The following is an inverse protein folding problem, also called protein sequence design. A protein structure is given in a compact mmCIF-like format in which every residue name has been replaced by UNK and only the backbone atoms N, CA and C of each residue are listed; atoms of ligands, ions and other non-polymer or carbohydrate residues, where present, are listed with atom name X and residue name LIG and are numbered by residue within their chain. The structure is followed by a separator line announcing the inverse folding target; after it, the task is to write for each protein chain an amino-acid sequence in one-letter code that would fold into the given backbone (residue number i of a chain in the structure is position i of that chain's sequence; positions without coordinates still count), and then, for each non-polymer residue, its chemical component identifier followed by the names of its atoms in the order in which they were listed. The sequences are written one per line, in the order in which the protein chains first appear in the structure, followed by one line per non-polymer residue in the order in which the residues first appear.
data_IF_537053401521
#
_entry.id   IF_537053401521
#
_cell.length_a   1.000
_cell.length_b   1.000
_cell.length_c   1.000
_cell.angle_alpha   90.00
_cell.angle_beta   90.00
_cell.angle_gamma   90.00
#
_symmetry.space_group_name_H-M   'P 1'
#
loop_
_entity.id
_entity.type
_entity.pdbx_description
1 polymer ?
#
# COMPACT_ATOMS: atom_id res chain seq x y z
N UNK A 1 -10.06 -26.50 -0.58
CA UNK A 1 -10.27 -26.26 -1.64
C UNK A 1 -8.58 -25.59 -2.33
N UNK A 2 -8.72 -26.48 -3.54
CA UNK A 2 -6.84 -25.47 -4.13
C UNK A 2 -7.75 -24.71 -4.87
N UNK A 3 -7.74 -23.06 -4.62
CA UNK A 3 -7.92 -22.39 -5.59
C UNK A 3 -7.06 -22.52 -6.74
N UNK A 4 -7.06 -22.17 -7.86
CA UNK A 4 -6.55 -21.71 -8.74
C UNK A 4 -6.21 -20.66 -9.07
N UNK A 5 -5.09 -20.23 -8.80
CA UNK A 5 -4.37 -18.38 -8.65
C UNK A 5 -3.50 -18.36 -9.49
N UNK A 6 -4.16 -16.74 -10.33
CA UNK A 6 -3.22 -16.33 -11.05
C UNK A 6 -1.98 -15.89 -10.41
N UNK A 7 -0.82 -15.85 -11.19
CA UNK A 7 0.12 -15.26 -10.48
C UNK A 7 1.14 -14.41 -11.54
N UNK A 8 1.12 -13.42 -11.91
CA UNK A 8 1.65 -12.65 -12.67
C UNK A 8 3.36 -12.58 -13.04
N UNK A 9 3.87 -13.27 -14.26
CA UNK A 9 4.84 -13.36 -13.99
C UNK A 9 6.07 -12.24 -14.25
N UNK A 10 5.54 -11.41 -14.65
CA UNK A 10 6.18 -9.88 -14.99
C UNK A 10 5.61 -8.82 -13.88
N UNK A 11 6.67 -7.78 -13.98
CA UNK A 11 5.93 -6.61 -13.48
C UNK A 11 5.21 -6.14 -13.96
N UNK A 12 3.94 -5.48 -13.74
CA UNK A 12 2.83 -4.53 -14.53
C UNK A 12 2.38 -3.33 -13.59
N UNK A 13 1.73 -2.41 -13.81
CA UNK A 13 1.17 -1.32 -13.37
C UNK A 13 0.31 -1.69 -12.83
N UNK A 14 -0.46 -2.99 -12.61
CA UNK A 14 -1.31 -2.86 -11.28
C UNK A 14 -0.57 -3.63 -10.20
N UNK A 15 0.17 -4.48 -10.38
CA UNK A 15 1.14 -5.52 -9.01
C UNK A 15 2.09 -3.98 -9.07
N UNK A 16 2.76 -3.06 -9.12
CA UNK A 16 3.18 -2.02 -8.85
C UNK A 16 2.40 -1.25 -7.90
N UNK A 17 1.54 -0.94 -8.37
CA UNK A 17 0.20 -0.15 -7.52
C UNK A 17 -0.48 -0.85 -6.24
N UNK A 18 -0.53 -2.05 -6.88
CA UNK A 18 -1.01 -3.28 -5.74
C UNK A 18 0.57 -3.44 -4.12
N UNK A 19 1.92 -3.08 -4.44
CA UNK A 19 2.55 -3.45 -3.88
C UNK A 19 2.61 -2.00 -3.33
N UNK A 20 2.49 -1.12 -3.57
CA UNK A 20 2.47 0.62 -3.03
C UNK A 20 1.47 0.00 -2.16
N UNK A 21 0.00 -0.17 -2.20
CA UNK A 21 -1.32 -0.24 -1.55
C UNK A 21 -1.08 -0.67 -0.56
N UNK A 22 -0.12 -2.08 -0.24
CA UNK A 22 0.62 -2.69 0.58
C UNK A 22 1.65 -2.46 1.41
N UNK A 23 2.14 -1.32 1.15
CA UNK A 23 3.50 -0.64 1.91
C UNK A 23 2.59 -0.36 2.94
N UNK A 24 1.89 0.79 2.39
CA UNK A 24 0.91 1.35 3.43
C UNK A 24 0.48 0.45 4.10
N UNK A 25 -0.97 -0.13 4.09
CA UNK A 25 -2.01 -0.28 4.85
C UNK A 25 -1.62 -1.80 5.06
N UNK A 26 -0.98 -2.83 4.47
CA UNK A 26 -0.74 -3.77 4.19
C UNK A 26 -0.02 -4.78 5.04
N UNK A 27 -0.34 -6.34 5.05
CA UNK A 27 0.99 -6.76 5.65
C UNK A 27 0.51 -8.36 5.42
N UNK A 28 1.32 -8.66 5.75
CA UNK A 28 1.84 -10.29 5.68
C UNK A 28 2.11 -11.19 6.58
N UNK A 29 0.89 -11.37 7.64
CA UNK A 29 0.56 -12.19 9.30
C UNK A 29 0.76 -13.79 8.39
N UNK A 30 1.89 -14.58 9.47
CA UNK A 30 1.42 -15.93 9.29
C UNK A 30 0.76 -16.83 10.66
N UNK A 31 -0.04 -17.13 10.55
CA UNK A 31 -0.93 -17.13 11.81
C UNK A 31 -1.20 -18.99 11.71
N UNK A 32 -1.21 -19.13 13.27
CA UNK A 32 -1.55 -20.44 13.49
C UNK A 32 -3.36 -20.76 13.84
N UNK A 33 -4.08 -21.57 13.34
CA UNK A 33 -5.58 -21.83 13.68
C UNK A 33 -5.13 -22.94 14.18
N UNK A 34 -6.02 -23.93 14.99
CA UNK A 34 -6.32 -25.33 15.38
C UNK A 34 -7.86 -26.00 14.23
N UNK A 35 -7.88 -26.90 13.96
CA UNK A 35 -8.69 -27.70 13.05
C UNK A 35 -9.31 -28.44 14.04
N UNK A 36 -10.40 -28.73 13.52
CA UNK A 36 -11.59 -29.96 13.87
C UNK A 36 -11.03 -30.94 14.98
N UNK A 37 -9.82 -31.29 14.30
CA UNK A 37 -8.96 -32.69 14.46
C UNK A 37 -7.92 -32.31 15.97
N UNK A 38 -7.82 -31.27 16.30
CA UNK A 38 -7.18 -30.38 17.47
C UNK A 38 -5.53 -30.14 16.77
N UNK A 39 -5.29 -30.66 15.17
CA UNK A 39 -4.20 -30.48 14.74
C UNK A 39 -4.22 -28.48 14.45
N UNK A 40 -2.81 -28.34 14.60
CA UNK A 40 -2.10 -26.67 14.08
C UNK A 40 -1.96 -26.50 12.92
N UNK A 41 -2.84 -25.34 12.19
CA UNK A 41 -2.61 -25.57 10.70
C UNK A 41 -2.10 -23.90 10.61
N UNK A 42 -0.79 -23.94 9.82
CA UNK A 42 -0.36 -22.63 9.26
C UNK A 42 -1.36 -22.04 8.60
N UNK A 43 -1.84 -20.48 8.45
CA UNK A 43 -2.31 -19.54 7.80
C UNK A 43 -1.62 -18.70 6.98
N UNK A 44 -1.18 -18.12 6.02
CA UNK A 44 -0.36 -17.43 4.99
C UNK A 44 -1.55 -15.98 4.57
N UNK A 45 -1.64 -15.09 5.51
CA UNK A 45 -2.65 -14.31 5.13
C UNK A 45 -1.82 -13.35 4.40
N UNK A 46 -2.68 -12.10 3.74
CA UNK A 46 -2.45 -10.63 2.91
C UNK A 46 -3.59 -10.02 3.41
N UNK A 47 -3.39 -9.16 4.21
CA UNK A 47 -4.12 -8.77 5.35
C UNK A 47 -3.61 -6.83 4.87
N UNK A 48 -4.94 -6.27 5.19
CA UNK A 48 -4.99 -4.51 4.82
C UNK A 48 -6.49 -4.65 6.18
N UNK A 49 -5.80 -3.10 6.28
CA UNK A 49 -7.31 -2.40 7.05
C UNK A 49 -7.63 -1.09 6.36
N UNK A 50 -8.64 -0.87 5.89
CA UNK A 50 -9.02 0.56 5.08
C UNK A 50 -10.66 0.66 6.14
N UNK A 51 -10.85 2.13 6.25
CA UNK A 51 -11.57 3.19 6.49
C UNK A 51 -12.72 3.77 5.45
N UNK A 52 -12.60 3.66 4.03
CA UNK A 52 -13.28 3.97 3.40
C UNK A 52 -13.60 2.95 2.44
N UNK A 53 -15.13 2.59 2.42
CA UNK A 53 -15.69 1.26 1.71
C UNK A 53 -15.92 1.54 0.39
N UNK A 54 -16.00 3.14 -0.37
CA UNK A 54 -15.75 2.94 -1.53
C UNK A 54 -14.36 2.22 -2.57
N UNK A 55 -13.04 3.09 -1.46
CA UNK A 55 -11.80 2.58 -1.87
C UNK A 55 -11.72 1.45 -1.86
N UNK A 56 -12.14 0.75 -1.10
CA UNK A 56 -12.10 -1.05 -0.76
C UNK A 56 -12.79 -1.07 -2.26
N UNK A 57 -14.06 -0.90 -2.09
CA UNK A 57 -15.01 -1.75 -3.99
C UNK A 57 -14.35 -1.57 -4.80
N UNK A 58 -14.24 -0.22 -4.98
CA UNK A 58 -13.37 0.70 -6.40
C UNK A 58 -12.36 -0.07 -6.80
N UNK A 59 -11.40 -0.42 -5.49
CA UNK A 59 -10.07 -0.40 -5.94
C UNK A 59 -9.28 -1.65 -5.54
N UNK A 60 -9.56 -1.83 -4.65
CA UNK A 60 -8.83 -2.99 -3.48
C UNK A 60 -9.13 -4.28 -4.35
N UNK A 61 -10.54 -5.28 -3.75
CA UNK A 61 -11.09 -5.63 -4.50
C UNK A 61 -10.96 -5.98 -5.70
N UNK A 62 -11.44 -5.50 -6.59
CA UNK A 62 -11.06 -5.51 -8.01
C UNK A 62 -9.58 -5.80 -8.31
N UNK A 63 -8.76 -4.99 -7.84
CA UNK A 63 -7.42 -5.18 -8.10
C UNK A 63 -6.82 -6.85 -8.15
N UNK A 64 -7.32 -7.11 -6.72
CA UNK A 64 -6.83 -8.79 -6.51
C UNK A 64 -7.50 -9.61 -7.30
N UNK A 65 -8.84 -9.23 -7.36
CA UNK A 65 -9.52 -10.50 -8.16
C UNK A 65 -9.00 -10.48 -9.88
N UNK A 66 -8.69 -8.99 -10.39
CA UNK A 66 -8.21 -8.83 -11.42
C UNK A 66 -6.28 -9.55 -11.38
N UNK A 67 -5.60 -9.42 -10.34
CA UNK A 67 -4.22 -10.06 -10.62
C UNK A 67 -4.24 -11.60 -10.37
N UNK A 68 -4.83 -11.96 -9.06
CA UNK A 68 -5.05 -13.09 -8.73
C UNK A 68 -5.92 -13.92 -8.59
N UNK A 69 -6.78 -13.60 -9.85
CA UNK A 69 -8.51 -14.41 -9.26
C UNK A 69 -9.04 -14.72 -8.40
N UNK A 70 -8.27 -14.06 -7.30
CA UNK A 70 -9.61 -14.00 -5.44
C UNK A 70 -9.47 -12.97 -5.08
N UNK A 71 -11.16 -13.08 -4.67
CA UNK A 71 -11.80 -11.85 -3.83
C UNK A 71 -11.43 -11.60 -2.46
N UNK A 72 -10.49 -10.17 -1.61
CA UNK A 72 -10.72 -10.55 -0.44
C UNK A 72 -12.14 -10.68 0.10
N UNK A 73 -11.92 -11.41 1.80
CA UNK A 73 -13.15 -11.00 2.02
C UNK A 73 -12.61 -9.75 2.93
N UNK A 74 -14.21 -8.86 3.47
CA UNK A 74 -14.04 -7.70 4.30
C UNK A 74 -14.85 -8.23 5.31
N UNK A 75 -14.45 -7.70 6.32
CA UNK A 75 -15.16 -7.90 7.59
C UNK A 75 -15.35 -6.78 8.15
N UNK A 76 -16.76 -6.09 8.66
CA UNK A 76 -16.59 -4.90 9.29
C UNK A 76 -16.21 -4.55 10.31
N UNK A 77 -15.43 -4.27 11.02
CA UNK A 77 -15.14 -3.92 12.00
C UNK A 77 -15.73 -2.34 12.59
N UNK A 78 -16.53 -2.28 13.77
CA UNK A 78 -17.41 -1.05 14.31
C UNK A 78 -16.34 -0.64 15.49
N UNK A 79 -15.13 -0.08 15.96
CA UNK A 79 -15.22 0.46 16.68
C UNK A 79 -15.73 2.12 17.59
N UNK A 80 -16.14 2.16 18.47
CA UNK A 80 -17.11 3.06 19.07
C UNK A 80 -16.89 4.56 18.24
N UNK A 81 -15.73 5.12 17.68
CA UNK A 81 -15.07 6.33 16.71
C UNK A 81 -15.11 6.16 15.40
N UNK A 82 -14.95 4.98 15.10
CA UNK A 82 -15.00 4.91 12.99
C UNK A 82 -15.02 3.37 13.04
N UNK A 83 -15.25 3.68 12.03
CA UNK A 83 -15.92 2.14 10.90
C UNK A 83 -14.56 1.90 10.26
N UNK A 84 -14.30 0.34 10.40
CA UNK A 84 -12.90 0.36 9.72
C UNK A 84 -13.16 -1.52 9.16
N UNK A 85 -12.69 -1.57 7.95
CA UNK A 85 -13.23 -2.74 6.76
C UNK A 85 -11.58 -3.90 7.38
N UNK A 86 -11.67 -4.85 7.63
CA UNK A 86 -10.76 -5.84 7.92
C UNK A 86 -10.29 -6.74 6.91
N UNK A 87 -9.59 -6.25 5.88
CA UNK A 87 -9.63 -7.48 4.83
C UNK A 87 -8.54 -8.35 4.48
N UNK A 88 -8.91 -9.31 4.32
CA UNK A 88 -8.28 -10.20 4.24
C UNK A 88 -8.66 -11.80 2.65
N UNK A 89 -7.00 -11.96 2.04
CA UNK A 89 -6.94 -13.36 1.75
C UNK A 89 -6.34 -14.60 2.25
N UNK A 90 -6.38 -15.19 2.34
CA UNK A 90 -5.44 -16.42 2.89
C UNK A 90 -5.24 -16.95 1.65
N UNK A 91 -4.08 -17.42 1.23
CA UNK A 91 -3.17 -17.62 0.24
C UNK A 91 -1.93 -17.90 0.40
N UNK A 92 -1.32 -19.06 0.35
CA UNK A 92 0.28 -19.66 0.49
C UNK A 92 0.58 -19.03 -1.07
N UNK A 93 0.10 -19.69 -1.67
CA UNK A 93 0.08 -18.80 -3.16
C UNK A 93 0.49 -17.85 -3.12
N UNK A 94 -0.16 -16.74 -3.11
CA UNK A 94 -0.17 -15.58 -3.51
C UNK A 94 0.83 -14.78 -2.50
N UNK A 95 0.95 -15.46 -0.57
CA UNK A 95 2.23 -15.05 0.01
C UNK A 95 3.37 -15.15 -0.30
N UNK A 96 3.90 -16.72 -0.91
CA UNK A 96 5.47 -16.89 -1.19
C UNK A 96 5.38 -16.21 -2.38
N UNK A 97 4.31 -16.28 -3.29
CA UNK A 97 5.19 -14.86 -4.77
C UNK A 97 5.19 -13.29 -4.03
N UNK A 98 4.23 -12.64 -3.57
CA UNK A 98 4.49 -11.59 -3.33
C UNK A 98 6.14 -11.45 -2.21
N UNK A 99 6.26 -12.40 -1.21
CA UNK A 99 7.63 -12.52 -0.44
C UNK A 99 8.41 -12.80 -1.35
N UNK A 100 8.60 -13.50 -2.41
CA UNK A 100 9.70 -13.98 -3.51
C UNK A 100 9.89 -12.37 -4.62
N UNK A 101 8.61 -11.87 -4.88
CA UNK A 101 8.96 -10.61 -5.40
C UNK A 101 9.30 -9.34 -4.62
N UNK A 102 9.22 -9.31 -3.57
CA UNK A 102 10.44 -8.71 -2.61
C UNK A 102 9.49 -8.11 -1.52
N UNK A 103 8.40 -8.27 -1.14
CA UNK A 103 7.85 -7.74 -0.04
C UNK A 103 7.91 -7.98 1.23
N UNK A 104 8.36 -6.83 1.93
CA UNK A 104 8.61 -6.36 3.48
C UNK A 104 8.03 -7.65 4.48
N UNK A 105 8.14 -8.62 5.17
CA UNK A 105 7.31 -9.09 6.39
C UNK A 105 7.64 -8.87 7.28
N UNK A 106 6.79 -8.66 8.23
CA UNK A 106 6.86 -8.08 9.49
C UNK A 106 6.26 -6.25 9.92
N UNK A 107 6.80 -5.90 10.84
CA UNK A 107 6.52 -4.72 11.30
C UNK A 107 7.28 -3.71 10.34
N UNK A 108 6.20 -3.36 9.43
CA UNK A 108 7.14 -2.73 8.13
C UNK A 108 7.58 -1.25 8.63
N UNK A 109 7.04 -0.60 9.69
CA UNK A 109 6.79 1.08 10.00
C UNK A 109 8.56 1.50 9.82
N UNK A 110 9.47 0.85 10.10
CA UNK A 110 10.91 1.05 10.01
C UNK A 110 12.04 0.23 8.71
N UNK A 111 11.47 -0.73 8.27
CA UNK A 111 12.05 -1.48 7.58
C UNK A 111 11.31 -1.74 6.17
N UNK A 112 10.09 -1.10 5.70
CA UNK A 112 9.99 -1.25 4.76
C UNK A 112 11.10 -0.58 3.21
N UNK A 113 10.73 -1.68 2.54
CA UNK A 113 11.93 -1.54 1.34
C UNK A 113 11.13 -2.00 0.14
N UNK A 114 11.53 -1.44 -1.16
CA UNK A 114 10.99 -0.95 -2.30
C UNK A 114 11.84 -2.44 -2.98
N UNK A 115 10.77 -3.19 -3.71
CA UNK A 115 11.18 -4.45 -4.47
C UNK A 115 12.68 -4.30 -5.59
N UNK A 116 14.02 -4.90 -5.27
CA UNK A 116 14.79 -4.53 -5.93
C UNK A 116 14.78 -5.21 -7.39
N UNK A 117 14.10 -5.78 -7.84
CA UNK A 117 13.84 -6.24 -8.86
C UNK A 117 12.29 -6.16 -9.69
N UNK A 118 11.90 -4.63 -9.07
CA UNK A 118 11.18 -4.03 -10.19
C UNK A 118 11.89 -3.06 -10.99
N UNK A 119 11.27 -2.78 -11.97
CA UNK A 119 11.89 -2.50 -13.08
C UNK A 119 11.28 -0.76 -12.84
N UNK A 120 12.27 0.13 -13.04
CA UNK A 120 11.68 1.86 -12.81
C UNK A 120 10.67 2.19 -13.57
N UNK A 121 9.92 1.80 -14.57
CA UNK A 121 9.20 2.37 -15.27
C UNK A 121 8.17 2.11 -14.78
N UNK A 122 8.23 1.80 -13.50
CA UNK A 122 6.76 0.91 -12.44
C UNK A 122 6.73 1.89 -11.33
N UNK A 123 7.80 2.59 -10.91
CA UNK A 123 7.71 3.50 -9.54
C UNK A 123 6.87 4.38 -9.46
N UNK A 124 6.18 5.17 -10.51
CA UNK A 124 5.30 6.09 -10.02
C UNK A 124 4.16 5.63 -10.18
N UNK A 125 3.77 3.95 -10.37
CA UNK A 125 2.52 3.55 -10.15
C UNK A 125 2.78 2.71 -8.56
N UNK A 126 3.79 2.58 -8.18
CA UNK A 126 3.66 2.17 -6.58
C UNK A 126 3.50 3.15 -5.48
N UNK A 127 4.29 4.37 -6.71
CA UNK A 127 3.64 5.71 -5.32
C UNK A 127 3.24 6.07 -5.45
N UNK A 128 2.00 6.13 -6.78
CA UNK A 128 0.84 6.22 -6.84
C UNK A 128 -0.03 5.52 -5.43
N UNK A 129 -0.16 4.07 -5.22
CA UNK A 129 -0.29 3.11 -4.22
C UNK A 129 -0.14 3.68 -3.03
N UNK A 130 1.20 3.86 -3.05
CA UNK A 130 1.79 4.70 -1.24
C UNK A 130 0.88 5.76 -1.00
N UNK A 131 0.75 7.07 -1.67
CA UNK A 131 -0.08 7.83 -1.98
C UNK A 131 -1.59 7.74 -1.45
N UNK A 132 -2.12 6.93 -2.16
CA UNK A 132 -3.11 6.76 -2.45
C UNK A 132 -3.85 5.84 -0.92
N UNK A 133 -2.95 5.28 -0.05
CA UNK A 133 -3.21 5.19 1.01
C UNK A 133 -2.70 5.76 2.32
N UNK A 134 -1.27 6.35 2.58
CA UNK A 134 -0.89 6.99 3.41
C UNK A 134 -0.67 8.60 3.44
N UNK A 135 -0.95 8.94 1.98
CA UNK A 135 -0.87 10.10 1.44
C UNK A 135 -1.69 10.90 2.02
N UNK A 136 -1.65 12.29 2.86
CA UNK A 136 -2.62 13.08 3.26
C UNK A 136 -2.46 14.63 3.09
N UNK A 137 -2.86 15.29 4.17
CA UNK A 137 -2.73 16.77 4.00
C UNK A 137 -1.41 17.02 5.03
N UNK A 138 -0.68 17.54 4.42
CA UNK A 138 0.72 17.58 5.48
C UNK A 138 1.07 19.51 5.35
N UNK A 139 0.80 20.10 6.32
CA UNK A 139 0.63 21.64 6.28
C UNK A 139 -0.37 21.77 5.60
N UNK A 140 0.19 23.00 4.39
CA UNK A 140 -0.92 23.45 3.45
C UNK A 140 -0.27 22.59 2.17
N UNK A 141 -0.31 21.12 1.87
CA UNK A 141 -0.02 20.40 0.88
C UNK A 141 -0.64 19.01 0.75
N UNK A 142 0.43 18.34 0.29
CA UNK A 142 -0.31 16.88 0.45
C UNK A 142 1.19 15.99 0.00
N UNK A 143 1.04 14.79 0.99
CA UNK A 143 2.10 13.89 0.89
C UNK A 143 2.14 12.82 1.79
N UNK A 144 3.19 12.58 2.45
CA UNK A 144 2.92 11.46 3.47
C UNK A 144 4.19 11.30 4.47
N UNK A 145 4.13 10.56 5.26
CA UNK A 145 5.11 10.74 5.95
C UNK A 145 5.36 9.37 6.12
N UNK A 146 6.88 8.39 6.50
CA UNK A 146 7.18 7.63 6.91
C UNK A 146 8.35 7.54 7.71
N UNK A 147 8.82 6.74 8.50
CA UNK A 147 10.25 6.16 9.53
C UNK A 147 10.80 5.29 8.63
N UNK A 148 10.51 4.83 7.30
CA UNK A 148 11.15 4.40 6.92
C UNK A 148 12.41 5.12 6.00
N UNK A 149 13.50 5.21 5.92
CA UNK A 149 14.51 5.98 5.47
C UNK A 149 14.25 5.57 3.63
N UNK A 150 14.56 4.39 3.38
CA UNK A 150 14.47 3.71 1.96
C UNK A 150 13.48 4.26 1.18
N UNK A 151 11.87 4.36 2.10
CA UNK A 151 10.68 4.79 1.45
C UNK A 151 10.75 5.97 1.12
N UNK A 152 11.39 6.72 2.37
CA UNK A 152 11.68 8.22 1.85
C UNK A 152 12.60 8.60 1.10
N UNK A 153 13.54 7.82 0.59
CA UNK A 153 14.15 7.85 -0.15
C UNK A 153 14.09 7.67 -1.77
N UNK A 154 13.02 6.34 -1.88
CA UNK A 154 12.42 5.98 -2.94
C UNK A 154 11.35 7.57 -3.32
N UNK A 155 10.30 7.71 -2.90
CA UNK A 155 9.58 9.36 -2.82
C UNK A 155 10.47 10.43 -3.68
N UNK A 156 11.33 10.22 -2.65
CA UNK A 156 11.90 11.77 -3.48
C UNK A 156 12.72 11.47 -4.51
N UNK A 157 13.20 10.08 -4.83
CA UNK A 157 14.15 10.31 -6.28
C UNK A 157 12.98 10.23 -7.06
N UNK A 158 11.55 9.34 -6.82
CA UNK A 158 10.46 9.17 -7.44
C UNK A 158 10.03 10.81 -8.40
N UNK A 159 9.69 11.96 -6.84
CA UNK A 159 9.43 13.11 -7.38
C UNK A 159 10.60 14.01 -8.26
N UNK A 160 11.84 14.11 -8.39
CA UNK A 160 12.86 14.12 -8.72
C UNK A 160 12.69 13.92 -9.85
N UNK A 161 12.50 12.53 -10.37
CA UNK A 161 12.55 11.78 -11.69
C UNK A 161 11.22 12.17 -12.27
N UNK A 162 10.37 12.76 -11.57
CA UNK A 162 8.75 13.91 -12.31
C UNK A 162 9.24 14.95 -12.50
N UNK A 163 10.05 15.65 -12.07
CA UNK A 163 10.06 16.89 -12.20
C UNK A 163 9.12 17.60 -10.78
N UNK A 164 8.43 17.19 -10.28
CA UNK A 164 7.63 17.54 -9.40
C UNK A 164 8.83 18.56 -7.98
N UNK A 165 8.06 19.65 -7.86
CA UNK A 165 8.72 20.62 -6.98
C UNK A 165 8.37 19.46 -5.33
N UNK A 166 8.95 19.09 -4.47
CA UNK A 166 8.72 18.78 -3.37
C UNK A 166 9.14 19.53 -2.02
N UNK A 167 8.63 19.46 -0.45
CA UNK A 167 9.58 19.74 0.44
C UNK A 167 10.03 18.16 1.21
N UNK A 168 11.16 18.02 1.93
CA UNK A 168 11.01 17.14 2.80
C UNK A 168 11.77 17.85 4.27
N UNK A 169 11.40 17.08 5.22
CA UNK A 169 11.97 17.41 6.52
C UNK A 169 11.54 16.55 7.45
N UNK A 170 13.02 15.53 8.13
CA UNK A 170 12.76 14.37 9.35
C UNK A 170 11.83 15.55 10.62
N UNK A 171 11.37 14.79 11.27
CA UNK A 171 10.66 15.18 12.58
C UNK A 171 10.60 14.04 13.53
N UNK A 172 10.93 14.75 14.84
CA UNK A 172 10.51 13.66 15.60
C UNK A 172 9.77 13.34 16.52
N UNK A 173 8.83 11.99 16.44
CA UNK A 173 7.66 12.14 16.83
C UNK A 173 7.75 10.60 18.06
N UNK A 174 7.13 10.72 19.17
CA UNK A 174 7.81 9.12 20.16
C UNK A 174 8.93 8.27 19.75
N UNK A 175 9.90 9.67 20.21
CA UNK A 175 11.63 8.72 19.91
C UNK A 175 11.18 7.97 18.60
N UNK A 176 10.80 8.29 17.51
CA UNK A 176 11.05 7.73 16.12
C UNK A 176 11.47 9.33 15.24
N UNK A 177 12.38 8.77 14.44
CA UNK A 177 12.32 10.30 13.17
C UNK A 177 11.60 9.50 11.90
N UNK A 178 10.62 10.27 11.91
CA UNK A 178 9.89 10.39 10.55
C UNK A 178 10.33 11.06 9.37
N UNK A 179 10.01 10.85 8.34
CA UNK A 179 10.26 11.55 6.99
C UNK A 179 9.28 11.97 6.51
N UNK A 180 8.74 13.55 6.35
CA UNK A 180 7.31 13.94 6.13
C UNK A 180 7.89 14.50 4.34
N UNK A 181 7.59 13.59 3.85
CA UNK A 181 7.43 14.14 2.13
C UNK A 181 6.08 14.93 1.18
N UNK A 182 6.54 16.17 0.73
CA UNK A 182 4.95 16.62 0.39
C UNK A 182 5.05 17.70 -0.73
N UNK A 183 4.01 17.69 -1.31
CA UNK A 183 4.00 19.18 -2.53
C UNK A 183 3.12 20.06 -1.82
N UNK A 184 3.36 21.40 -1.79
CA UNK A 184 2.91 22.61 -1.39
C UNK A 184 1.65 22.82 -2.24
N UNK A 185 0.13 23.26 -1.94
CA UNK A 185 -0.92 23.55 -2.57
C UNK A 185 -0.85 24.06 -3.72
N UNK A 186 0.03 25.02 -3.92
CA UNK A 186 0.26 25.58 -5.21
C UNK A 186 0.85 24.75 -6.29
N UNK A 187 1.34 23.64 -5.87
CA UNK A 187 1.79 22.52 -6.90
C UNK A 187 0.71 20.88 -6.59
N UNK A 188 0.06 21.23 -5.90
CA UNK A 188 -0.61 19.69 -5.65
C UNK A 188 -0.89 19.45 -7.08
N UNK A 189 -2.11 19.99 -7.93
CA UNK A 189 -2.82 19.43 -9.07
C UNK A 189 -1.70 19.33 -10.22
N UNK A 190 0.00 19.51 -9.81
CA UNK A 190 0.51 18.52 -10.56
C UNK A 190 0.84 17.11 -10.92
N UNK A 191 0.70 16.72 -8.98
CA UNK A 191 -0.05 15.15 -8.76
C UNK A 191 -0.33 14.80 -10.00
N UNK A 192 -1.62 15.13 -9.86
CA UNK A 192 -3.04 14.14 -10.66
C UNK A 192 -2.15 14.40 -11.83
N UNK A 193 -1.64 15.30 -12.39
CA UNK A 193 -0.98 15.09 -14.06
C UNK A 193 0.25 14.05 -14.21
N UNK A 194 0.84 13.55 -13.22
CA UNK A 194 2.32 12.93 -13.17
C UNK A 194 2.16 11.33 -13.13
N UNK A 195 1.26 11.75 -11.74
CA UNK A 195 0.92 10.07 -10.93
C UNK A 195 -0.56 9.99 -11.00
N UNK A 196 -0.73 8.75 -11.70
CA UNK A 196 -1.70 7.74 -11.39
C UNK A 196 -2.55 7.36 -10.46
N UNK A 197 -2.99 8.48 -9.19
CA UNK A 197 -3.78 8.28 -8.04
C UNK A 197 -5.02 7.38 -8.28
N UNK A 198 -5.55 6.91 -7.74
CA UNK A 198 -6.89 6.02 -7.94
C UNK A 198 -7.69 6.24 -6.51
N UNK A 199 -7.12 6.63 -5.49
CA UNK A 199 -8.08 6.97 -4.47
C UNK A 199 -9.48 8.04 -5.09
N UNK A 200 -10.07 8.14 -5.15
CA UNK A 200 -11.24 9.15 -5.23
C UNK A 200 -11.03 10.58 -3.84
N UNK A 201 -11.09 9.86 -2.64
CA UNK A 201 -11.36 11.25 -1.79
C UNK A 201 -9.85 12.14 -1.83
N UNK A 202 -8.79 10.85 -2.28
CA UNK A 202 -7.30 11.60 -2.49
C UNK A 202 -7.50 12.61 -3.35
N UNK A 203 -7.90 12.48 -4.47
CA UNK A 203 -8.01 12.76 -6.20
C UNK A 203 -9.27 14.86 -5.63
N UNK A 204 -10.42 14.31 -5.08
CA UNK A 204 -11.13 15.18 -4.61
C UNK A 204 -10.12 16.60 -3.59
N UNK A 205 -9.68 15.88 -2.62
CA UNK A 205 -8.34 16.36 -2.00
C UNK A 205 -8.14 17.70 -2.63
N UNK A 206 -7.20 16.73 -3.76
CA UNK A 206 -6.14 17.30 -4.64
C UNK A 206 -6.57 18.36 -5.48
N UNK A 207 -7.91 18.15 -5.68
CA UNK A 207 -8.63 19.22 -6.76
C UNK A 207 -9.18 20.45 -6.08
N UNK A 208 -9.46 20.24 -4.50
CA UNK A 208 -9.87 21.39 -4.07
C UNK A 208 -8.67 22.68 -3.46
#
# INVERSE_FOLDING_TARGET
MIYNVNLPKKWNKDLAYLFGLLLGDGSLPVTNSIRPNGKYQKRYLIYFICNSKSFLTAIYIPLFKKLFGLTPRADLIKNKINILYNCRIESKAIYEFLKKKGFTIGRKARIAKIPRQMPKKYYVYLLAGLLDTDGGKKGNGFGLSTASKDLASFCINVFKELNLPYHSCPWLYKEHIYHQIYINRKNMQKILKKIPLKNPDKIAFISS
#
